data_IF_755703785209
#
_entry.id   IF_755703785209
#
_cell.length_a   1.000
_cell.length_b   1.000
_cell.length_c   1.000
_cell.angle_alpha   90.00
_cell.angle_beta   90.00
_cell.angle_gamma   90.00
#
_symmetry.space_group_name_H-M   'P 1'
#
loop_
_entity.id
_entity.type
_entity.pdbx_description
1 polymer ?
#
# COMPACT_ATOMS: atom_id res chain seq x y z
N UNK A 1 -1.30 19.23 3.65
CA UNK A 1 -0.28 17.75 3.82
C UNK A 1 -0.76 16.12 3.48
N UNK A 2 0.00 15.74 2.91
CA UNK A 2 -0.56 14.43 1.68
C UNK A 2 -1.15 13.81 3.03
N UNK A 3 -2.11 12.85 2.63
CA UNK A 3 -3.13 11.40 2.88
C UNK A 3 -2.25 10.34 2.57
N UNK A 4 -1.46 9.75 3.41
CA UNK A 4 -1.30 8.03 3.27
C UNK A 4 -1.53 7.18 3.49
N UNK A 5 -2.46 5.85 2.59
CA UNK A 5 -2.91 5.22 3.38
C UNK A 5 -2.09 4.02 3.24
N UNK A 6 -1.81 3.03 4.22
CA UNK A 6 -1.06 1.89 4.34
C UNK A 6 -1.73 0.72 4.49
N UNK A 7 -1.19 -0.49 3.61
CA UNK A 7 -1.95 -2.05 4.40
C UNK A 7 -1.23 -3.22 4.13
N UNK A 8 -0.93 -4.14 4.90
CA UNK A 8 -0.11 -5.25 4.30
C UNK A 8 -0.79 -6.23 4.75
N UNK A 9 -0.85 -7.39 4.73
CA UNK A 9 -0.33 -8.80 5.13
C UNK A 9 0.26 -9.44 6.57
N UNK A 10 0.01 -10.57 6.92
CA UNK A 10 0.90 -10.84 8.25
C UNK A 10 2.43 -10.57 7.96
N UNK A 11 2.42 -10.67 6.75
CA UNK A 11 4.32 -11.09 6.05
C UNK A 11 5.03 -9.32 6.41
N UNK A 12 4.05 -8.72 5.83
CA UNK A 12 4.28 -7.22 5.79
C UNK A 12 4.17 -6.43 7.35
N UNK A 13 3.89 -6.56 8.16
CA UNK A 13 3.44 -5.77 9.67
C UNK A 13 4.30 -5.19 9.59
N UNK A 14 5.76 -5.68 10.01
CA UNK A 14 6.71 -5.16 10.44
C UNK A 14 7.28 -4.17 9.41
N UNK A 15 7.55 -4.56 8.60
CA UNK A 15 7.69 -3.28 7.38
C UNK A 15 6.74 -2.06 7.66
N UNK A 16 5.81 -2.70 7.49
CA UNK A 16 4.41 -1.24 7.61
C UNK A 16 4.40 -0.55 8.71
N UNK A 17 4.22 -1.15 10.21
CA UNK A 17 4.87 -0.06 11.09
C UNK A 17 6.46 0.77 11.12
N UNK A 18 7.19 0.28 10.72
CA UNK A 18 8.40 1.28 10.20
C UNK A 18 8.13 2.07 9.30
N UNK A 19 7.06 2.01 8.11
CA UNK A 19 7.05 3.19 7.37
C UNK A 19 6.09 3.74 7.48
N UNK A 20 5.32 3.77 8.49
CA UNK A 20 4.10 4.25 9.27
C UNK A 20 5.04 5.33 9.96
N UNK A 21 6.16 5.11 10.99
CA UNK A 21 7.01 5.73 11.40
C UNK A 21 7.52 7.15 10.80
N UNK A 22 8.44 6.39 9.44
CA UNK A 22 9.20 7.11 8.73
C UNK A 22 8.39 7.86 7.81
N UNK A 23 7.41 7.55 7.13
CA UNK A 23 6.33 8.62 6.71
C UNK A 23 5.67 9.45 7.10
N UNK A 24 5.56 9.36 8.69
CA UNK A 24 4.90 10.41 9.76
C UNK A 24 6.06 11.28 9.94
N UNK A 25 7.52 10.80 9.76
CA UNK A 25 8.49 11.86 10.25
C UNK A 25 8.92 12.45 8.93
N UNK A 26 8.30 12.43 7.39
CA UNK A 26 8.57 13.13 6.43
C UNK A 26 7.45 14.16 6.10
N UNK A 27 6.23 13.90 7.54
CA UNK A 27 5.54 15.22 7.50
C UNK A 27 3.74 14.32 6.96
N UNK A 28 4.02 13.36 6.42
CA UNK A 28 2.46 12.75 5.66
C UNK A 28 1.80 11.87 7.06
N UNK A 29 0.31 12.57 6.77
CA UNK A 29 -0.68 11.90 7.77
C UNK A 29 -0.73 9.97 7.49
N UNK A 30 -1.03 9.44 8.20
CA UNK A 30 -0.94 8.19 7.70
C UNK A 30 -2.07 7.35 8.22
N UNK A 31 -2.73 6.49 7.60
CA UNK A 31 -3.81 6.06 7.86
C UNK A 31 -3.55 4.73 7.37
N UNK A 32 -3.76 3.77 8.81
CA UNK A 32 -3.25 2.46 8.76
C UNK A 32 -4.55 2.09 8.65
N UNK A 33 -5.01 1.16 7.26
CA UNK A 33 -5.95 0.08 7.15
C UNK A 33 -6.00 -1.69 7.29
N UNK A 34 -4.90 -1.99 8.10
CA UNK A 34 -4.30 -2.94 8.73
C UNK A 34 -3.27 -3.88 8.11
N UNK A 35 -2.68 -5.08 8.54
CA UNK A 35 -3.09 -5.85 9.08
C UNK A 35 -2.80 -5.37 10.91
N UNK A 36 -3.40 -5.72 11.71
CA UNK A 36 -2.80 -5.32 12.79
C UNK A 36 -2.15 -6.12 13.73
N UNK A 37 -1.79 -7.13 13.27
CA UNK A 37 -0.42 -7.74 13.96
C UNK A 37 -0.25 -8.44 13.11
N UNK A 38 1.26 -9.59 13.51
CA UNK A 38 2.19 -10.65 12.71
C UNK A 38 1.07 -11.87 12.32
N UNK A 39 0.20 -12.00 13.25
CA UNK A 39 -0.36 -13.20 13.11
C UNK A 39 -1.58 -13.18 11.90
N UNK A 40 -1.30 -14.43 11.34
CA UNK A 40 -1.67 -14.85 9.92
C UNK A 40 -3.60 -14.04 9.65
N UNK A 41 -3.76 -13.22 8.52
CA UNK A 41 -4.83 -12.14 8.54
C UNK A 41 -5.23 -12.69 7.57
N UNK A 42 -6.77 -12.41 7.18
CA UNK A 42 -7.48 -12.04 6.02
C UNK A 42 -6.84 -11.15 5.08
N UNK A 43 -5.99 -10.70 4.46
CA UNK A 43 -5.39 -9.72 3.93
C UNK A 43 -6.32 -9.18 2.94
N UNK A 44 -6.74 -10.07 2.14
CA UNK A 44 -7.83 -8.94 0.98
C UNK A 44 -8.50 -8.36 1.81
N UNK A 45 -9.41 -8.37 2.78
CA UNK A 45 -10.14 -7.38 3.95
C UNK A 45 -9.22 -6.02 3.88
N UNK A 46 -8.39 -6.40 4.08
CA UNK A 46 -7.14 -4.90 4.17
C UNK A 46 -6.89 -4.51 3.01
N UNK A 47 -6.90 -4.81 2.15
CA UNK A 47 -5.79 -4.20 0.68
C UNK A 47 -7.75 -3.71 0.43
N UNK A 48 -8.85 -3.83 -0.16
CA UNK A 48 -10.07 -3.89 0.20
C UNK A 48 -10.29 -2.25 0.36
N UNK A 49 -9.77 -1.95 2.14
CA UNK A 49 -10.32 -1.08 3.10
C UNK A 49 -9.02 -0.18 2.58
N UNK A 50 -8.05 -0.16 2.10
CA UNK A 50 -7.08 0.67 1.52
C UNK A 50 -7.33 1.29 -0.52
N UNK A 51 -7.63 0.53 -1.32
CA UNK A 51 -8.53 0.42 -2.30
C UNK A 51 -9.37 1.29 -2.48
N UNK A 52 -10.25 1.50 -1.53
CA UNK A 52 -11.77 2.25 -1.59
C UNK A 52 -11.39 3.71 -0.76
N UNK A 53 -10.58 3.58 0.03
CA UNK A 53 -10.38 5.11 0.39
C UNK A 53 -9.71 5.44 -0.60
N UNK A 54 -8.41 5.32 -1.22
CA UNK A 54 -8.52 5.79 -2.43
C UNK A 54 -8.99 5.98 -3.61
N UNK A 55 -10.09 5.28 -3.41
CA UNK A 55 -11.34 5.36 -4.77
C UNK A 55 -11.97 6.73 -3.86
N UNK A 56 -12.38 6.45 -2.97
CA UNK A 56 -13.70 7.51 -2.36
C UNK A 56 -12.31 9.16 -2.25
N UNK A 57 -11.28 9.12 -2.31
CA UNK A 57 -10.33 10.14 -1.95
C UNK A 57 -10.07 10.37 -0.39
N UNK A 58 -10.69 9.57 0.28
CA UNK A 58 -10.55 9.67 1.70
C UNK A 58 -8.54 9.96 1.66
N UNK A 59 -7.77 8.95 1.08
CA UNK A 59 -6.41 9.47 1.09
C UNK A 59 -6.05 9.77 -0.27
N UNK A 60 -4.93 10.10 -0.30
CA UNK A 60 -4.24 10.79 -1.86
C UNK A 60 -3.68 9.68 -2.44
N UNK A 61 -2.87 8.62 -1.74
CA UNK A 61 -2.26 7.42 -2.36
C UNK A 61 -2.18 6.50 -1.77
N UNK A 62 -1.35 5.81 -1.70
CA UNK A 62 -1.35 4.28 -0.56
C UNK A 62 0.17 3.58 -0.84
N UNK A 63 0.37 2.96 0.30
CA UNK A 63 1.54 1.63 0.40
C UNK A 63 0.84 0.74 0.61
N UNK A 64 1.59 -0.53 -0.05
CA UNK A 64 0.75 -2.12 0.09
C UNK A 64 2.14 -3.03 0.09
N UNK A 65 2.16 -3.98 1.32
CA UNK A 65 2.78 -4.91 1.15
C UNK A 65 2.59 -6.12 1.47
N UNK A 66 2.64 -7.35 1.07
CA UNK A 66 2.64 -8.64 1.57
C UNK A 66 4.13 -9.05 1.09
N UNK A 67 4.23 -10.55 1.26
CA UNK A 67 5.65 -11.29 1.00
C UNK A 67 6.43 -11.14 -0.06
N UNK A 68 5.14 -11.51 -1.67
CA UNK A 68 5.91 -11.17 -2.39
C UNK A 68 5.08 -10.00 -3.25
N UNK A 69 4.07 -9.09 -2.67
CA UNK A 69 3.85 -7.87 -3.51
C UNK A 69 2.79 -8.38 -4.43
N UNK A 70 3.17 -9.75 -4.98
CA UNK A 70 1.89 -9.86 -6.30
C UNK A 70 0.60 -10.50 -5.75
N UNK A 71 0.07 -10.78 -4.73
CA UNK A 71 -1.25 -11.32 -4.38
C UNK A 71 -1.97 -9.94 -3.89
N UNK A 72 -1.53 -8.98 -3.10
CA UNK A 72 -2.31 -7.92 -2.72
C UNK A 72 -2.12 -6.87 -3.88
N UNK A 73 -1.42 -6.78 -4.64
CA UNK A 73 -1.35 -5.84 -6.07
C UNK A 73 -2.85 -6.70 -7.10
N UNK A 74 -2.89 -7.98 -7.27
CA UNK A 74 -3.50 -7.72 -8.18
C UNK A 74 -5.03 -7.80 -7.49
N UNK A 75 -5.40 -8.11 -6.49
CA UNK A 75 -6.73 -7.50 -5.63
C UNK A 75 -6.64 -6.06 -5.73
N UNK A 76 -5.73 -5.17 -5.30
CA UNK A 76 -6.01 -4.16 -5.20
C UNK A 76 -6.28 -3.63 -6.57
N UNK A 77 -5.75 -4.00 -7.76
CA UNK A 77 -6.10 -3.93 -9.19
C UNK A 77 -7.21 -4.27 -9.41
N UNK A 78 -8.20 -5.04 -8.73
CA UNK A 78 -9.81 -5.10 -9.19
C UNK A 78 -10.53 -3.92 -8.96
N UNK A 79 -10.23 -2.75 -8.08
CA UNK A 79 -10.86 -1.55 -8.52
C UNK A 79 -10.59 -0.57 -9.28
N UNK A 80 -11.82 0.15 -9.92
CA UNK A 80 -11.68 0.23 -11.15
C UNK A 80 -10.59 1.94 -11.03
N UNK A 81 -10.46 2.12 -9.59
CA UNK A 81 -10.19 4.15 -9.82
C UNK A 81 -8.69 3.29 -8.90
N UNK A 82 -8.32 2.29 -9.00
CA UNK A 82 -6.57 1.67 -8.31
C UNK A 82 -6.03 1.25 -9.70
N UNK A 83 -4.54 1.88 -9.81
CA UNK A 83 -3.39 1.56 -9.98
C UNK A 83 -2.12 1.40 -9.02
N UNK A 84 -2.17 0.48 -8.67
CA UNK A 84 -1.66 -0.26 -7.83
C UNK A 84 -0.05 -0.69 -8.64
N UNK A 85 0.89 -0.65 -8.74
CA UNK A 85 2.07 -1.09 -9.12
C UNK A 85 2.98 -1.45 -8.35
N UNK A 86 3.78 -2.98 -8.41
CA UNK A 86 4.78 -4.02 -7.62
C UNK A 86 5.96 -3.06 -8.15
N UNK A 87 6.42 -2.88 -7.06
CA UNK A 87 7.93 -1.71 -6.62
C UNK A 87 9.25 -2.37 -6.25
N UNK A 88 10.02 -3.28 -7.11
CA UNK A 88 10.86 -3.81 -6.14
C UNK A 88 12.38 -2.87 -6.80
N UNK A 89 12.39 -2.26 -7.56
CA UNK A 89 13.87 -0.89 -7.38
C UNK A 89 13.09 0.42 -7.62
N UNK A 90 13.83 1.47 -7.14
CA UNK A 90 13.61 2.43 -7.09
C UNK A 90 13.15 2.90 -8.63
N UNK A 91 14.27 2.78 -9.55
CA UNK A 91 13.41 3.46 -11.12
C UNK A 91 12.23 2.65 -11.56
N UNK A 92 11.59 1.44 -10.89
CA UNK A 92 10.29 0.92 -11.01
C UNK A 92 9.36 2.02 -10.51
N UNK A 93 9.40 2.16 -9.48
CA UNK A 93 8.64 2.89 -8.58
C UNK A 93 8.53 4.26 -9.48
N UNK A 94 9.39 5.17 -10.01
CA UNK A 94 9.44 6.35 -11.04
C UNK A 94 8.31 5.92 -11.75
N UNK A 95 8.90 5.15 -12.70
CA UNK A 95 8.61 4.73 -14.10
C UNK A 95 7.03 4.78 -13.96
N UNK A 96 6.68 3.61 -12.70
CA UNK A 96 5.67 3.37 -12.57
C UNK A 96 4.66 4.63 -12.41
N UNK A 97 4.98 5.87 -11.55
CA UNK A 97 3.99 7.11 -11.87
C UNK A 97 3.79 7.76 -12.81
N UNK A 98 4.96 7.77 -13.52
CA UNK A 98 5.03 8.42 -14.80
C UNK A 98 4.92 8.43 -15.80
N UNK A 99 4.63 6.95 -16.22
CA UNK A 99 4.20 5.87 -17.27
C UNK A 99 2.36 5.61 -16.93
N UNK A 100 2.39 5.15 -15.71
CA UNK A 100 1.43 4.72 -15.50
C UNK A 100 0.61 5.48 -14.60
N UNK A 101 0.98 6.21 -14.23
CA UNK A 101 -0.40 6.95 -12.98
C UNK A 101 -0.57 6.26 -11.87
N UNK A 102 0.44 5.31 -11.04
CA UNK A 102 0.40 4.67 -10.59
C UNK A 102 -0.12 5.32 -8.84
N UNK A 103 -1.15 4.92 -7.93
CA UNK A 103 -1.60 5.51 -6.97
C UNK A 103 -1.12 4.60 -5.91
N UNK A 104 -1.24 3.45 -5.90
CA UNK A 104 -0.70 2.72 -4.63
C UNK A 104 0.90 2.24 -5.36
N UNK A 105 1.71 2.03 -4.10
CA UNK A 105 2.75 1.53 -4.44
C UNK A 105 2.84 0.13 -3.77
N UNK A 106 3.22 -1.14 -4.13
CA UNK A 106 3.30 -1.89 -3.60
C UNK A 106 4.60 -2.85 -3.63
N UNK A 107 5.25 -3.14 -2.34
CA UNK A 107 6.35 -3.58 -2.39
C UNK A 107 6.32 -4.75 -1.63
N UNK A 108 7.19 -6.08 -2.22
CA UNK A 108 7.30 -7.32 -1.56
C UNK A 108 8.11 -6.87 -0.07
N UNK A 109 7.76 -7.95 0.94
CA UNK A 109 8.16 -7.73 1.97
C UNK A 109 9.15 -8.47 2.45
N UNK A 110 9.52 -9.27 1.94
CA UNK A 110 10.47 -11.26 1.70
C UNK A 110 11.51 -10.94 0.98
#
# INVERSE_FOLDING_TARGET
MKKIGIASDHAGFQLKEYLIGWLGAKGYEVYDYGCPSEESCDYPDFAHALASAVESGEVDGGVAMCGTGNGISMILNKHQGVRAALCWAPEISALAKQHNNANICVVPAR
#
